data_IF_579550413755
#
_entry.id   IF_579550413755
#
_cell.length_a   1.000
_cell.length_b   1.000
_cell.length_c   1.000
_cell.angle_alpha   90.00
_cell.angle_beta   90.00
_cell.angle_gamma   90.00
#
_symmetry.space_group_name_H-M   'P 1'
#
loop_
_entity.id
_entity.type
_entity.pdbx_description
1 polymer ?
#
# COMPACT_ATOMS: atom_id res chain seq x y z
N UNK A 1 -15.35 -11.14 -21.23
CA UNK A 1 -15.19 -9.76 -20.02
C UNK A 1 -13.90 -9.20 -21.06
N UNK A 2 -14.67 -7.89 -20.26
CA UNK A 2 -13.98 -6.46 -21.64
C UNK A 2 -13.00 -6.04 -20.63
N UNK A 3 -11.72 -5.51 -21.02
CA UNK A 3 -11.16 -4.73 -20.35
C UNK A 3 -11.08 -3.41 -20.61
N UNK A 4 -10.82 -2.07 -19.82
CA UNK A 4 -10.72 -0.85 -19.94
C UNK A 4 -9.81 -0.17 -18.81
N UNK A 5 -9.24 0.70 -19.47
CA UNK A 5 -8.17 1.65 -18.70
C UNK A 5 -7.92 3.05 -18.35
N UNK A 6 -8.58 3.61 -17.36
CA UNK A 6 -8.84 5.24 -17.74
C UNK A 6 -7.78 5.40 -16.78
N UNK A 7 -7.07 6.67 -16.91
CA UNK A 7 -6.27 7.65 -15.45
C UNK A 7 -7.05 7.98 -14.93
N UNK A 8 -6.37 8.18 -13.80
CA UNK A 8 -7.00 9.41 -12.84
C UNK A 8 -7.75 10.48 -13.24
N UNK A 9 -8.81 11.34 -12.67
CA UNK A 9 -9.13 12.27 -13.45
C UNK A 9 -9.36 12.34 -14.79
N UNK A 10 -9.34 11.44 -15.56
CA UNK A 10 -10.15 11.09 -16.83
C UNK A 10 -11.15 10.38 -17.08
N UNK A 11 -11.63 10.26 -18.39
CA UNK A 11 -13.45 9.71 -18.40
C UNK A 11 -13.18 8.40 -19.39
N UNK A 12 -13.62 7.59 -19.03
CA UNK A 12 -14.40 6.05 -19.93
C UNK A 12 -15.61 6.92 -20.73
N UNK A 13 -15.32 6.48 -22.27
CA UNK A 13 -16.52 7.27 -22.97
C UNK A 13 -17.99 5.75 -22.47
N UNK A 14 -19.25 5.83 -22.53
CA UNK A 14 -20.32 5.11 -22.63
C UNK A 14 -20.65 4.83 -23.75
N UNK A 15 -20.57 3.85 -24.32
CA UNK A 15 -20.88 3.71 -25.66
C UNK A 15 -22.29 3.20 -26.32
N UNK A 16 -22.87 3.16 -27.36
CA UNK A 16 -24.06 2.83 -27.37
C UNK A 16 -24.05 0.94 -28.05
N UNK A 17 -24.94 0.39 -27.56
CA UNK A 17 -24.47 -1.17 -27.25
C UNK A 17 -24.63 -1.52 -28.74
N UNK A 18 -24.89 -0.62 -29.73
CA UNK A 18 -24.28 -1.09 -31.61
C UNK A 18 -22.96 -0.81 -31.97
N UNK A 19 -21.93 -0.31 -31.08
CA UNK A 19 -20.66 0.04 -31.49
C UNK A 19 -20.12 -1.66 -30.77
N UNK A 20 -20.81 -2.78 -30.80
CA UNK A 20 -20.34 -4.09 -31.32
C UNK A 20 -20.46 -4.73 -29.22
N UNK A 21 -19.53 -5.58 -29.72
CA UNK A 21 -20.11 -7.33 -28.39
C UNK A 21 -18.83 -6.53 -27.04
N UNK A 22 -17.80 -5.81 -27.50
CA UNK A 22 -16.59 -5.11 -26.44
C UNK A 22 -16.86 -3.63 -26.36
N UNK A 23 -18.19 -3.10 -26.49
CA UNK A 23 -18.60 -1.77 -26.24
C UNK A 23 -18.65 -1.40 -24.71
N UNK A 24 -18.09 -0.37 -23.75
CA UNK A 24 -18.67 -0.05 -22.40
C UNK A 24 -20.00 0.79 -22.26
N UNK A 25 -21.07 0.15 -22.68
CA UNK A 25 -22.32 0.33 -22.57
C UNK A 25 -22.59 0.92 -20.94
N UNK A 26 -23.54 1.54 -20.81
CA UNK A 26 -24.39 1.91 -19.80
C UNK A 26 -25.07 1.08 -18.64
N UNK A 27 -24.79 -0.12 -18.94
CA UNK A 27 -25.45 -1.81 -18.14
C UNK A 27 -23.99 -2.03 -17.50
N UNK A 28 -23.24 -1.72 -18.39
CA UNK A 28 -21.69 -2.25 -17.34
C UNK A 28 -20.46 -0.85 -16.71
N UNK A 29 -21.43 0.19 -17.33
CA UNK A 29 -20.93 1.16 -16.60
C UNK A 29 -21.87 0.88 -14.91
N UNK A 30 -23.10 0.57 -14.77
CA UNK A 30 -24.16 0.69 -13.88
C UNK A 30 -23.50 -0.19 -13.09
N UNK A 31 -22.85 -1.24 -13.30
CA UNK A 31 -22.22 -3.00 -12.55
C UNK A 31 -20.78 -1.97 -12.04
N UNK A 32 -19.70 -1.16 -12.73
CA UNK A 32 -18.96 -0.47 -12.40
C UNK A 32 -19.33 0.28 -11.05
N UNK A 33 -20.18 1.25 -11.07
CA UNK A 33 -20.66 2.07 -10.07
C UNK A 33 -20.93 1.45 -8.89
N UNK A 34 -21.85 0.53 -9.03
CA UNK A 34 -22.00 -0.45 -8.00
C UNK A 34 -20.91 -0.72 -6.96
N UNK A 35 -20.27 -1.50 -8.14
CA UNK A 35 -18.63 -1.92 -6.91
C UNK A 35 -18.62 -0.93 -6.60
N UNK A 36 -18.27 0.17 -7.52
CA UNK A 36 -17.32 1.70 -6.69
C UNK A 36 -17.64 2.44 -5.22
N UNK A 37 -19.46 2.32 -5.58
CA UNK A 37 -19.88 2.35 -4.71
C UNK A 37 -20.11 2.24 -2.97
N UNK A 38 -19.61 0.84 -3.32
CA UNK A 38 -19.36 -0.33 -2.20
C UNK A 38 -17.95 0.26 -1.35
N UNK A 39 -17.43 1.07 -1.85
CA UNK A 39 -15.66 1.08 -1.55
C UNK A 39 -15.92 1.84 -0.17
N UNK A 40 -15.06 1.39 0.82
CA UNK A 40 -15.06 2.14 2.40
C UNK A 40 -13.88 3.33 1.83
N UNK A 41 -13.35 3.72 1.04
CA UNK A 41 -12.84 4.82 0.51
C UNK A 41 -13.31 6.20 0.27
N UNK A 42 -14.12 6.53 0.44
CA UNK A 42 -15.67 7.03 -0.75
C UNK A 42 -16.49 8.02 -0.08
N UNK A 43 -16.84 8.25 1.44
CA UNK A 43 -17.76 8.99 1.80
C UNK A 43 -18.89 8.21 1.36
N UNK A 44 -19.87 8.75 2.00
CA UNK A 44 -21.60 8.34 1.81
C UNK A 44 -21.87 7.78 0.52
N UNK A 45 -21.11 7.86 -0.70
CA UNK A 45 -21.80 8.10 -2.22
C UNK A 45 -20.88 7.21 -2.96
N UNK A 46 -19.53 7.04 -2.71
CA UNK A 46 -18.81 5.93 -3.63
C UNK A 46 -17.48 7.23 -4.38
N UNK A 47 -18.36 8.29 -4.31
CA UNK A 47 -18.16 9.57 -5.64
C UNK A 47 -16.27 9.84 -5.46
N UNK A 48 -15.50 9.68 -4.75
CA UNK A 48 -14.61 9.61 -4.57
C UNK A 48 -13.48 8.75 -5.43
N UNK A 49 -14.14 7.98 -6.25
CA UNK A 49 -14.07 6.52 -6.92
C UNK A 49 -14.06 6.97 -8.32
N UNK A 50 -15.44 6.83 -8.73
CA UNK A 50 -16.12 7.47 -10.07
C UNK A 50 -17.23 8.30 -10.12
N UNK A 51 -16.83 9.58 -10.57
CA UNK A 51 -18.23 10.39 -10.77
C UNK A 51 -18.85 9.97 -12.20
N UNK A 52 -20.43 9.50 -12.32
CA UNK A 52 -20.80 9.32 -13.50
C UNK A 52 -21.61 10.78 -14.02
N UNK A 53 -21.41 10.51 -15.16
CA UNK A 53 -22.29 11.61 -16.20
C UNK A 53 -23.37 10.95 -17.05
N UNK A 54 -23.72 11.74 -17.84
CA UNK A 54 -24.89 10.82 -18.64
C UNK A 54 -24.14 10.14 -19.77
N UNK A 55 -22.76 10.44 -20.42
CA UNK A 55 -21.96 9.71 -21.30
C UNK A 55 -21.11 9.25 -20.40
N UNK A 56 -20.43 9.66 -20.05
CA UNK A 56 -18.83 9.12 -19.36
C UNK A 56 -18.87 9.04 -18.08
N UNK A 57 -18.35 8.39 -17.76
CA UNK A 57 -17.32 7.97 -16.04
C UNK A 57 -16.60 8.77 -16.12
N UNK A 58 -15.95 9.41 -14.81
CA UNK A 58 -14.64 10.09 -14.54
C UNK A 58 -14.18 9.63 -13.48
N UNK A 59 -12.89 8.74 -13.85
CA UNK A 59 -12.08 8.70 -12.55
C UNK A 59 -11.65 10.03 -11.46
N UNK A 60 -11.68 9.65 -10.31
CA UNK A 60 -11.01 10.53 -9.18
C UNK A 60 -9.17 10.09 -8.49
N UNK A 61 -9.65 10.73 -7.91
CA UNK A 61 -7.92 10.53 -7.29
C UNK A 61 -7.61 9.37 -6.65
N UNK A 62 -7.79 8.01 -7.04
CA UNK A 62 -7.77 6.91 -6.65
C UNK A 62 -7.12 6.13 -7.69
N UNK A 63 -6.68 4.89 -7.50
CA UNK A 63 -5.81 4.04 -8.60
C UNK A 63 -6.06 2.53 -8.03
N UNK A 64 -6.03 1.50 -9.37
CA UNK A 64 -6.36 0.51 -8.77
C UNK A 64 -7.05 -0.39 -9.89
N UNK A 65 -8.14 -1.75 -9.13
CA UNK A 65 -8.72 -2.22 -10.30
C UNK A 65 -10.14 -2.42 -9.55
N UNK A 66 -11.59 -2.23 -10.34
CA UNK A 66 -12.73 -2.63 -10.44
C UNK A 66 -13.08 -3.61 -11.39
N UNK A 67 -13.91 -4.94 -10.34
CA UNK A 67 -14.25 -5.85 -11.83
C UNK A 67 -15.51 -6.32 -10.84
N UNK A 68 -16.63 -6.12 -12.10
CA UNK A 68 -17.73 -6.39 -12.36
C UNK A 68 -18.18 -7.03 -13.14
N UNK A 69 -19.14 -7.84 -13.02
CA UNK A 69 -20.10 -8.89 -14.00
C UNK A 69 -20.02 -8.46 -15.73
N UNK A 70 -18.53 -8.96 -16.27
CA UNK A 70 -18.74 -9.15 -17.73
C UNK A 70 -17.12 -7.85 -17.98
N UNK A 71 -17.03 -6.70 -17.06
CA UNK A 71 -16.09 -5.34 -17.07
C UNK A 71 -15.27 -5.54 -16.24
N UNK A 72 -13.90 -5.46 -16.58
CA UNK A 72 -12.92 -4.66 -15.76
C UNK A 72 -12.40 -3.85 -16.05
N UNK A 73 -12.56 -2.47 -15.09
CA UNK A 73 -12.07 -1.27 -14.89
C UNK A 73 -10.70 -0.89 -14.47
N UNK A 74 -9.66 -0.78 -15.07
CA UNK A 74 -7.88 -0.23 -14.22
C UNK A 74 -7.84 1.28 -14.07
N UNK A 75 -7.91 1.62 -13.34
CA UNK A 75 -7.50 3.40 -12.83
C UNK A 75 -6.43 3.34 -12.66
N UNK A 76 -5.49 3.87 -13.68
CA UNK A 76 -3.94 4.17 -13.35
C UNK A 76 -3.57 5.44 -13.08
N UNK A 77 -2.92 5.67 -12.13
CA UNK A 77 -2.27 7.12 -11.69
C UNK A 77 -1.29 8.36 -13.46
N UNK A 78 -1.44 9.20 -13.25
CA UNK A 78 -0.84 10.03 -13.66
C UNK A 78 0.22 10.52 -13.49
N UNK A 79 1.29 9.90 -14.26
CA UNK A 79 2.45 10.01 -13.97
C UNK A 79 3.73 10.36 -15.10
N UNK A 80 3.83 11.79 -15.05
CA UNK A 80 4.27 12.11 -16.44
C UNK A 80 5.80 12.10 -16.60
N UNK A 81 6.03 12.01 -17.92
CA UNK A 81 7.13 11.55 -18.31
C UNK A 81 6.97 9.93 -19.03
N UNK A 82 5.79 9.25 -18.75
CA UNK A 82 5.50 7.94 -18.57
C UNK A 82 3.81 7.96 -20.14
N UNK A 83 4.09 7.44 -20.94
CA UNK A 83 3.10 7.83 -22.02
C UNK A 83 2.23 6.50 -21.99
N UNK A 84 2.74 5.00 -22.05
CA UNK A 84 2.77 3.83 -22.21
C UNK A 84 2.04 3.67 -20.89
N UNK A 85 0.74 2.95 -20.84
CA UNK A 85 0.01 2.43 -19.48
C UNK A 85 0.87 1.33 -19.07
N UNK A 86 1.92 0.54 -19.86
CA UNK A 86 2.99 -0.25 -19.51
C UNK A 86 3.85 0.11 -18.01
N UNK A 87 4.49 1.44 -18.25
CA UNK A 87 5.02 1.61 -17.78
C UNK A 87 4.89 2.03 -16.16
N UNK A 88 3.84 3.09 -16.72
CA UNK A 88 2.61 3.50 -15.70
C UNK A 88 2.38 2.38 -14.42
N UNK A 89 1.57 1.11 -14.78
CA UNK A 89 1.63 0.15 -14.22
C UNK A 89 3.01 -0.42 -13.66
N UNK A 90 4.08 -0.20 -14.03
CA UNK A 90 5.03 -0.98 -13.44
C UNK A 90 5.42 0.05 -12.50
N UNK A 91 5.55 1.41 -12.46
CA UNK A 91 5.64 2.17 -11.18
C UNK A 91 4.54 2.01 -10.38
N UNK A 92 3.41 1.79 -10.37
CA UNK A 92 2.15 1.26 -9.58
C UNK A 92 2.82 -0.06 -8.79
N UNK A 93 3.10 -0.85 -9.68
CA UNK A 93 3.32 -2.27 -8.86
C UNK A 93 4.43 -1.77 -8.01
N UNK A 94 5.84 -1.05 -8.33
CA UNK A 94 6.96 -1.15 -7.83
C UNK A 94 6.29 -0.05 -6.44
N UNK A 95 5.77 1.02 -6.06
CA UNK A 95 5.27 2.10 -4.98
C UNK A 95 4.21 1.15 -4.07
N UNK A 96 3.46 0.01 -4.83
CA UNK A 96 2.77 -1.15 -3.78
C UNK A 96 3.53 -2.15 -3.41
N UNK A 97 4.24 -2.47 -3.89
CA UNK A 97 5.67 -3.21 -3.43
C UNK A 97 6.08 -3.07 -2.20
N UNK A 98 6.94 -1.54 -1.91
CA UNK A 98 6.89 -0.70 -1.14
C UNK A 98 6.31 -0.32 0.21
N UNK A 99 5.05 0.10 -0.36
CA UNK A 99 3.91 0.38 0.42
C UNK A 99 3.43 -1.07 1.42
N UNK A 100 3.45 -2.35 0.20
CA UNK A 100 2.94 -3.25 1.54
C UNK A 100 4.30 -3.90 1.74
N UNK A 101 5.31 -4.00 1.61
CA UNK A 101 6.63 -4.69 2.18
C UNK A 101 6.75 -6.32 1.24
N UNK A 102 5.99 -5.71 -0.02
CA UNK A 102 5.99 -7.08 -0.98
C UNK A 102 7.48 -7.03 -1.83
N UNK A 103 7.84 -8.28 -1.53
CA UNK A 103 9.42 -8.72 -2.40
C UNK A 103 9.36 -8.93 -3.47
N UNK A 104 8.79 -8.09 -4.40
CA UNK A 104 8.37 -8.18 -6.08
C UNK A 104 9.59 -7.60 -6.79
N UNK A 105 10.31 -8.57 -7.22
CA UNK A 105 11.53 -8.84 -8.33
C UNK A 105 10.84 -7.98 -9.20
N UNK A 106 11.09 -6.42 -9.66
CA UNK A 106 10.55 -5.70 -10.63
C UNK A 106 12.12 -5.83 -11.20
N UNK A 107 12.32 -6.50 -12.13
CA UNK A 107 13.16 -7.05 -13.31
C UNK A 107 12.71 -6.78 -14.25
N UNK A 108 13.88 -6.81 -15.38
CA UNK A 108 13.52 -6.82 -17.05
C UNK A 108 12.86 -7.62 -17.15
N UNK A 109 13.25 -9.47 -17.13
CA UNK A 109 12.28 -10.26 -17.23
C UNK A 109 10.73 -10.36 -16.46
N UNK A 110 10.63 -9.79 -15.71
CA UNK A 110 9.60 -9.74 -14.99
C UNK A 110 8.47 -8.70 -15.41
N UNK A 111 9.48 -7.53 -16.43
CA UNK A 111 9.01 -6.43 -16.91
C UNK A 111 8.43 -7.02 -18.41
N UNK A 112 8.83 -8.19 -19.31
CA UNK A 112 8.59 -8.50 -20.30
C UNK A 112 7.23 -9.00 -20.10
N UNK A 113 7.20 -9.98 -18.99
CA UNK A 113 6.16 -11.20 -18.71
C UNK A 113 4.75 -10.30 -18.50
N UNK A 114 5.11 -9.04 -17.63
CA UNK A 114 3.38 -7.92 -17.70
C UNK A 114 3.30 -6.88 -18.76
N UNK A 115 3.80 -6.85 -19.76
CA UNK A 115 3.49 -6.40 -21.00
C UNK A 115 1.98 -6.49 -21.33
N UNK A 116 1.28 -7.38 -21.37
CA UNK A 116 -0.09 -7.81 -21.76
C UNK A 116 -1.17 -7.20 -20.82
N UNK A 117 -0.62 -7.72 -19.24
CA UNK A 117 -1.39 -7.71 -18.47
C UNK A 117 -1.71 -6.40 -17.44
N UNK A 118 -3.35 -6.58 -17.06
CA UNK A 118 -3.71 -5.43 -15.95
C UNK A 118 -3.18 -5.57 -14.65
N UNK A 119 -3.00 -4.54 -13.58
CA UNK A 119 -2.70 -4.50 -12.46
C UNK A 119 -3.19 -5.49 -11.27
N UNK A 120 -4.47 -6.31 -11.55
CA UNK A 120 -4.43 -7.33 -11.35
C UNK A 120 -4.33 -9.06 -11.54
N UNK A 121 -4.22 -9.15 -12.72
CA UNK A 121 -3.54 -10.35 -12.99
C UNK A 121 -2.30 -9.86 -12.37
N UNK A 122 -1.19 -9.20 -12.95
CA UNK A 122 -0.08 -9.08 -12.37
C UNK A 122 0.05 -9.40 -10.65
N UNK A 123 -0.77 -8.84 -10.10
CA UNK A 123 -0.81 -9.20 -8.26
C UNK A 123 -0.75 -10.20 -8.40
N UNK A 124 -1.94 -11.20 -9.02
CA UNK A 124 -2.57 -12.57 -9.23
C UNK A 124 -1.56 -13.15 -9.09
N UNK A 125 -0.54 -13.22 -10.07
CA UNK A 125 0.51 -13.64 -11.06
C UNK A 125 1.95 -14.07 -9.52
N UNK A 126 1.88 -12.58 -9.25
CA UNK A 126 3.56 -12.43 -8.50
C UNK A 126 2.98 -13.36 -6.65
N UNK A 127 1.36 -13.10 -6.34
CA UNK A 127 0.96 -13.77 -5.45
C UNK A 127 1.15 -15.50 -5.32
N UNK A 128 0.43 -15.84 -6.56
CA UNK A 128 0.38 -17.14 -6.82
C UNK A 128 1.94 -17.88 -6.36
N UNK A 129 2.84 -17.21 -7.59
CA UNK A 129 4.55 -17.50 -7.95
C UNK A 129 4.95 -17.71 -6.21
N UNK A 130 4.66 -16.40 -5.61
CA UNK A 130 5.12 -16.86 -4.21
C UNK A 130 4.99 -18.02 -2.81
N UNK A 131 3.75 -18.05 -3.17
CA UNK A 131 2.68 -19.02 -2.64
C UNK A 131 3.41 -20.17 -3.36
N UNK A 132 3.65 -20.41 -4.34
CA UNK A 132 4.15 -21.93 -4.71
C UNK A 132 5.65 -22.10 -4.38
N UNK A 133 6.76 -20.97 -4.09
CA UNK A 133 7.44 -20.94 -3.83
C UNK A 133 7.82 -21.30 -2.17
N UNK A 134 6.99 -20.83 -1.64
CA UNK A 134 7.02 -20.81 0.02
C UNK A 134 6.49 -21.94 -0.12
N UNK A 135 5.37 -22.81 -0.60
CA UNK A 135 4.78 -23.96 -0.37
C UNK A 135 5.91 -25.74 -0.83
N UNK A 136 7.10 -24.67 -1.50
CA UNK A 136 7.68 -25.90 -1.36
C UNK A 136 9.03 -25.71 -0.41
N UNK A 137 9.17 -25.46 0.19
CA UNK A 137 9.79 -25.55 1.18
C UNK A 137 9.05 -25.58 2.67
N UNK A 138 7.48 -26.14 2.40
CA UNK A 138 6.64 -26.97 3.42
C UNK A 138 5.43 -26.30 3.72
N UNK A 139 4.59 -27.25 3.58
CA UNK A 139 3.30 -25.99 4.45
C UNK A 139 3.04 -26.23 6.05
N UNK A 140 2.63 -25.00 6.22
CA UNK A 140 2.72 -25.12 7.56
C UNK A 140 1.77 -25.77 8.64
N UNK A 141 1.83 -26.54 9.70
CA UNK A 141 1.11 -27.25 10.36
C UNK A 141 1.46 -26.90 11.85
N UNK A 142 0.61 -27.13 12.47
CA UNK A 142 0.23 -26.93 14.45
C UNK A 142 -0.37 -28.22 14.38
N UNK A 143 -0.09 -28.49 16.06
CA UNK A 143 -0.93 -29.74 16.51
C UNK A 143 -1.59 -28.99 17.15
N UNK A 144 -3.22 -30.03 16.81
CA UNK A 144 -4.43 -29.69 17.11
C UNK A 144 -4.84 -30.65 17.99
N UNK A 145 -5.21 -30.65 19.29
CA UNK A 145 -6.10 -31.41 19.86
C UNK A 145 -7.36 -32.39 18.81
N UNK A 146 -6.92 -33.48 18.77
CA UNK A 146 -7.88 -34.34 18.30
C UNK A 146 -9.25 -34.94 19.42
N UNK A 147 -10.28 -35.34 19.07
CA UNK A 147 -10.95 -36.34 19.91
C UNK A 147 -11.75 -37.30 19.09
N UNK A 148 -11.16 -38.45 18.85
CA UNK A 148 -11.85 -39.69 18.06
C UNK A 148 -12.19 -41.38 18.46
N UNK A 149 -12.85 -42.05 17.92
CA UNK A 149 -13.24 -43.47 18.39
C UNK A 149 -12.62 -44.39 17.47
N UNK A 150 -11.32 -44.68 18.01
CA UNK A 150 -10.24 -45.49 17.12
C UNK A 150 -10.13 -47.01 17.93
N UNK A 151 -9.91 -48.10 16.90
CA UNK A 151 -9.38 -49.17 17.24
C UNK A 151 -8.72 -49.43 18.03
N UNK A 152 -7.20 -48.72 18.34
CA UNK A 152 -6.19 -48.44 19.02
C UNK A 152 -5.74 -47.61 20.03
N UNK A 153 -5.79 -47.57 21.25
CA UNK A 153 -5.18 -46.54 21.79
C UNK A 153 -4.24 -45.26 21.42
N UNK A 154 -4.08 -44.26 21.16
CA UNK A 154 -3.72 -43.25 20.64
C UNK A 154 -3.86 -42.12 21.64
N UNK A 155 -2.84 -41.59 22.40
CA UNK A 155 -2.37 -40.56 23.36
C UNK A 155 -3.21 -40.93 24.44
N UNK A 156 -4.42 -40.28 25.04
CA UNK A 156 -5.02 -40.47 26.44
C UNK A 156 -6.57 -40.82 26.02
N UNK A 157 -6.94 -41.84 26.83
CA UNK A 157 -7.96 -42.20 27.18
C UNK A 157 -9.01 -41.32 27.73
N UNK A 158 -10.50 -40.97 26.85
CA UNK A 158 -11.26 -40.16 27.28
C UNK A 158 -11.99 -41.11 28.42
N UNK A 159 -11.90 -41.60 29.53
CA UNK A 159 -12.01 -42.30 30.19
C UNK A 159 -14.04 -42.25 30.61
N UNK A 160 -14.44 -40.85 30.59
CA UNK A 160 -15.58 -40.49 31.07
C UNK A 160 -16.56 -40.47 29.76
N UNK A 161 -16.42 -40.60 28.45
CA UNK A 161 -16.90 -40.90 27.26
C UNK A 161 -16.58 -41.99 26.71
N UNK A 162 -16.05 -42.90 27.37
CA UNK A 162 -15.75 -44.50 27.04
C UNK A 162 -16.69 -45.41 27.75
N UNK A 163 -17.25 -44.78 29.11
CA UNK A 163 -18.22 -45.42 29.78
C UNK A 163 -19.19 -44.87 30.33
N UNK A 164 -19.34 -44.06 28.75
CA UNK A 164 -20.55 -43.30 29.03
C UNK A 164 -21.47 -43.69 27.59
N UNK A 165 -20.56 -43.02 26.68
CA UNK A 165 -21.20 -43.10 25.23
C UNK A 165 -20.48 -44.27 24.60
N UNK A 166 -19.44 -44.53 24.48
CA UNK A 166 -18.94 -45.97 24.08
C UNK A 166 -18.70 -47.26 25.29
N UNK A 167 -19.66 -47.25 26.20
CA UNK A 167 -19.71 -48.18 27.43
C UNK A 167 -20.25 -49.60 25.97
N UNK A 168 -21.19 -49.64 25.03
CA UNK A 168 -21.74 -50.72 24.45
C UNK A 168 -20.76 -51.26 23.49
N UNK A 169 -20.08 -50.32 22.87
CA UNK A 169 -18.96 -50.72 21.76
C UNK A 169 -17.75 -50.71 21.99
N UNK A 170 -17.35 -51.94 22.65
CA UNK A 170 -15.61 -51.70 23.48
C UNK A 170 -14.41 -51.85 22.24
N UNK A 171 -15.06 -52.24 21.11
CA UNK A 171 -14.11 -52.18 20.38
C UNK A 171 -13.67 -51.17 19.50
N UNK A 172 -14.43 -49.93 19.97
CA UNK A 172 -13.76 -48.79 20.11
C UNK A 172 -13.60 -47.93 20.94
N UNK A 173 -11.91 -46.93 21.06
CA UNK A 173 -11.53 -46.32 22.41
C UNK A 173 -11.81 -45.22 22.12
N UNK A 174 -12.31 -44.24 22.85
CA UNK A 174 -12.85 -42.84 22.71
C UNK A 174 -11.24 -42.22 23.29
N UNK A 175 -10.18 -41.65 22.60
CA UNK A 175 -8.78 -41.14 22.45
C UNK A 175 -8.92 -39.60 21.89
N UNK A 176 -8.21 -39.51 23.07
CA UNK A 176 -7.99 -37.35 22.63
C UNK A 176 -6.42 -37.29 22.70
N UNK A 177 -5.95 -37.13 21.64
CA UNK A 177 -4.33 -37.00 20.98
C UNK A 177 -4.27 -35.88 19.97
N UNK A 178 -2.72 -35.63 19.95
CA UNK A 178 -2.34 -34.29 19.08
C UNK A 178 -1.96 -34.93 17.97
N UNK A 179 -2.74 -34.26 16.42
CA UNK A 179 -2.99 -34.49 15.40
C UNK A 179 -1.93 -33.05 15.05
N UNK A 180 -1.09 -33.24 13.71
CA UNK A 180 -0.25 -32.29 13.15
C UNK A 180 -0.95 -32.02 12.08
N UNK A 181 -1.87 -31.12 11.96
CA UNK A 181 -2.65 -30.73 11.15
C UNK A 181 -2.19 -29.38 10.24
N UNK A 182 -2.60 -29.76 8.63
CA UNK A 182 -2.50 -28.22 8.05
C UNK A 182 -3.29 -27.48 8.41
N UNK A 183 -4.50 -27.23 8.80
CA UNK A 183 -5.90 -26.64 9.08
C UNK A 183 -5.62 -25.69 10.34
N UNK A 184 -4.56 -24.97 10.20
CA UNK A 184 -4.34 -23.76 10.49
C UNK A 184 -4.89 -22.62 10.29
N UNK A 185 -5.39 -21.21 10.87
CA UNK A 185 -5.42 -20.03 10.49
C UNK A 185 -4.62 -19.28 9.42
N UNK A 186 -3.29 -19.06 9.13
CA UNK A 186 -2.91 -19.12 8.20
C UNK A 186 -3.12 -19.50 7.19
N UNK A 187 -3.06 -21.16 6.54
CA UNK A 187 -3.54 -21.68 5.61
C UNK A 187 -5.08 -21.69 5.36
N UNK A 188 -5.75 -21.04 6.23
CA UNK A 188 -7.73 -21.03 5.75
C UNK A 188 -7.19 -19.65 5.40
N UNK A 189 -6.52 -18.59 5.84
CA UNK A 189 -6.22 -17.43 4.81
C UNK A 189 -6.10 -17.98 3.25
N UNK A 190 -4.85 -18.34 3.41
CA UNK A 190 -4.21 -18.89 1.92
C UNK A 190 -5.36 -19.30 1.38
N UNK A 191 -5.82 -20.43 1.74
CA UNK A 191 -6.97 -20.69 1.07
C UNK A 191 -7.80 -19.98 0.76
N UNK A 192 -8.53 -18.86 1.30
CA UNK A 192 -9.38 -17.73 1.60
C UNK A 192 -9.15 -16.92 0.19
N UNK A 193 -7.29 -16.98 0.24
CA UNK A 193 -7.28 -15.80 -0.75
C UNK A 193 -6.95 -16.54 -2.28
N UNK A 194 -6.64 -17.87 -2.15
CA UNK A 194 -7.00 -18.37 -4.02
C UNK A 194 -7.97 -18.43 -4.25
N UNK A 195 -9.20 -19.30 -3.02
CA UNK A 195 -10.64 -19.13 -3.91
C UNK A 195 -11.22 -18.04 -4.27
N UNK A 196 -10.62 -16.85 -3.57
CA UNK A 196 -11.05 -15.92 -4.19
C UNK A 196 -10.35 -15.12 -5.22
N UNK A 197 -9.14 -15.20 -5.68
CA UNK A 197 -8.43 -14.75 -6.64
C UNK A 197 -9.21 -15.73 -8.18
N UNK A 198 -9.15 -17.42 -7.88
CA UNK A 198 -10.44 -17.80 -8.66
C UNK A 198 -11.06 -17.39 -9.11
N UNK A 199 -12.14 -16.32 -8.56
CA UNK A 199 -13.21 -15.76 -9.02
C UNK A 199 -13.32 -14.67 -9.66
N UNK A 200 -11.96 -13.76 -9.44
CA UNK A 200 -11.52 -12.54 -10.45
C UNK A 200 -10.46 -11.96 -11.32
N UNK A 201 -10.06 -13.47 -11.52
CA UNK A 201 -8.96 -13.87 -12.40
C UNK A 201 -9.57 -14.08 -13.82
N UNK A 202 -9.21 -12.81 -14.71
CA UNK A 202 -9.47 -13.19 -16.28
C UNK A 202 -8.37 -13.96 -17.45
N UNK A 203 -7.38 -14.09 -16.11
CA UNK A 203 -5.82 -15.07 -17.18
C UNK A 203 -6.19 -16.48 -17.07
N UNK A 204 -5.74 -16.98 -18.30
CA UNK A 204 -5.57 -18.42 -17.78
C UNK A 204 -4.90 -19.28 -17.24
N UNK A 205 -3.46 -18.72 -17.31
CA UNK A 205 -2.33 -18.67 -16.64
C UNK A 205 -2.50 -19.16 -15.20
N UNK A 206 -2.92 -17.84 -14.78
CA UNK A 206 -3.54 -17.61 -13.41
C UNK A 206 -3.99 -18.55 -13.17
N UNK A 207 -5.46 -18.92 -13.61
CA UNK A 207 -7.01 -19.53 -12.96
C UNK A 207 -5.99 -21.07 -12.77
N UNK A 208 -5.12 -21.13 -13.90
CA UNK A 208 -4.41 -22.95 -13.78
C UNK A 208 -3.26 -22.76 -12.67
N UNK A 209 -2.68 -22.11 -12.16
CA UNK A 209 -1.49 -22.15 -11.39
C UNK A 209 -2.98 -21.96 -9.82
N UNK A 210 -3.71 -21.06 -9.55
CA UNK A 210 -5.09 -21.26 -8.57
C UNK A 210 -5.31 -22.26 -8.86
N UNK A 211 -5.84 -22.60 -9.79
CA UNK A 211 -6.64 -24.35 -9.19
C UNK A 211 -5.43 -25.48 -8.52
N UNK A 212 -4.62 -25.73 -8.95
CA UNK A 212 -3.20 -26.13 -8.95
C UNK A 212 -2.93 -25.91 -7.28
N UNK A 213 -2.88 -24.55 -6.85
CA UNK A 213 -2.68 -24.33 -5.04
C UNK A 213 -3.93 -24.87 -4.73
N UNK A 214 -5.42 -24.74 -5.07
CA UNK A 214 -6.65 -25.36 -4.42
C UNK A 214 -6.55 -26.16 -3.90
N UNK A 215 -6.20 -27.17 -5.13
CA UNK A 215 -5.90 -28.48 -4.45
C UNK A 215 -5.07 -28.75 -3.59
N UNK A 216 -3.93 -28.15 -3.54
CA UNK A 216 -2.62 -28.28 -3.06
C UNK A 216 -3.81 -27.97 -1.22
N UNK A 217 -4.90 -27.14 -0.87
CA UNK A 217 -5.67 -26.43 0.21
C UNK A 217 -6.61 -27.30 0.07
N UNK A 218 -6.81 -28.41 -0.29
CA UNK A 218 -8.25 -29.48 -0.57
C UNK A 218 -8.43 -29.67 1.33
N UNK A 219 -7.38 -30.52 1.92
CA UNK A 219 -7.60 -30.69 3.24
C UNK A 219 -8.26 -29.51 4.39
N UNK A 220 -8.03 -28.25 4.05
CA UNK A 220 -7.91 -27.02 4.83
C UNK A 220 -9.36 -26.75 4.59
N UNK A 221 -9.71 -26.61 6.39
CA UNK A 221 -11.20 -25.56 6.04
C UNK A 221 -11.50 -24.69 5.24
N UNK A 222 -12.75 -24.80 4.43
CA UNK A 222 -13.03 -23.27 3.73
C UNK A 222 -13.17 -22.37 4.70
N UNK A 223 -12.99 -20.77 5.23
CA UNK A 223 -13.58 -19.75 6.10
C UNK A 223 -14.31 -18.70 5.15
N UNK A 224 -15.39 -18.40 5.02
CA UNK A 224 -16.00 -16.83 4.42
C UNK A 224 -14.92 -15.95 5.00
N UNK A 225 -14.47 -15.39 4.09
CA UNK A 225 -13.44 -13.72 4.24
C UNK A 225 -13.50 -12.81 5.22
N UNK A 226 -14.91 -12.70 5.51
CA UNK A 226 -15.48 -12.29 6.71
C UNK A 226 -15.52 -12.87 8.01
N UNK A 227 -15.17 -13.71 7.76
CA UNK A 227 -15.09 -15.11 9.14
C UNK A 227 -13.53 -15.19 9.64
N UNK A 228 -12.32 -14.56 8.52
CA UNK A 228 -11.29 -14.87 8.99
C UNK A 228 -10.14 -14.63 10.12
N UNK A 229 -9.69 -14.93 11.22
CA UNK A 229 -9.36 -14.92 12.46
C UNK A 229 -8.07 -14.17 11.80
N UNK A 230 -7.47 -13.22 11.29
CA UNK A 230 -6.52 -12.48 11.13
C UNK A 230 -5.99 -12.42 13.04
N UNK A 231 -6.18 -11.95 13.77
CA UNK A 231 -5.83 -11.83 15.04
C UNK A 231 -5.07 -13.06 15.52
N UNK A 232 -5.46 -13.84 15.48
CA UNK A 232 -5.08 -15.58 15.75
C UNK A 232 -3.93 -16.12 14.93
N UNK A 233 -2.95 -15.24 13.93
CA UNK A 233 -2.70 -15.80 13.38
C UNK A 233 -1.13 -15.80 13.91
N UNK A 234 -0.34 -17.35 14.49
CA UNK A 234 0.84 -17.44 15.35
C UNK A 234 2.24 -17.31 14.34
N UNK A 235 3.01 -16.02 14.02
CA UNK A 235 4.22 -16.44 13.17
C UNK A 235 5.08 -16.86 14.33
N UNK A 236 5.92 -17.98 13.79
CA UNK A 236 7.26 -18.29 15.25
C UNK A 236 8.10 -18.16 13.97
N UNK A 237 9.22 -19.19 14.39
CA UNK A 237 10.61 -19.64 13.29
C UNK A 237 10.02 -20.41 12.56
N UNK A 238 9.63 -21.46 12.30
CA UNK A 238 8.89 -22.35 11.26
C UNK A 238 8.09 -21.40 10.54
N UNK A 239 7.53 -20.42 10.74
CA UNK A 239 6.73 -20.12 9.67
C UNK A 239 6.94 -18.25 9.10
N UNK A 240 8.11 -17.91 9.44
CA UNK A 240 8.49 -16.54 9.36
C UNK A 240 8.51 -16.19 7.88
N UNK A 241 8.95 -17.04 7.03
CA UNK A 241 9.09 -17.24 5.47
C UNK A 241 7.26 -16.42 5.25
N UNK A 242 6.64 -17.00 5.96
CA UNK A 242 5.21 -17.15 5.23
C UNK A 242 4.52 -15.22 5.30
N UNK A 243 5.52 -14.67 6.45
CA UNK A 243 4.96 -13.21 7.24
C UNK A 243 4.45 -12.16 5.70
N UNK A 244 5.57 -12.15 4.59
CA UNK A 244 5.10 -11.61 3.36
C UNK A 244 4.24 -12.06 2.71
N UNK A 245 3.39 -13.47 2.38
CA UNK A 245 2.14 -13.90 2.15
C UNK A 245 0.94 -12.82 2.69
N UNK A 246 1.07 -13.36 4.38
CA UNK A 246 0.03 -12.85 5.30
C UNK A 246 0.01 -11.58 4.53
N UNK A 247 1.13 -10.51 5.06
CA UNK A 247 0.57 -9.09 4.30
C UNK A 247 -0.29 -9.32 2.57
N UNK A 248 0.35 -10.18 1.80
CA UNK A 248 0.18 -9.92 0.09
C UNK A 248 -1.41 -10.26 0.67
N UNK A 249 -1.78 -11.79 1.00
CA UNK A 249 -3.15 -11.77 1.41
C UNK A 249 -4.09 -11.06 2.24
N UNK A 250 -3.41 -10.20 2.65
CA UNK A 250 -4.42 -9.09 3.95
C UNK A 250 -4.66 -8.26 2.25
N UNK A 251 -3.38 -7.29 1.75
CA UNK A 251 -4.06 -6.53 0.61
C UNK A 251 -5.25 -7.22 -0.12
N UNK A 252 -4.90 -8.84 -0.63
CA UNK A 252 -6.01 -9.31 -1.76
C UNK A 252 -7.05 -9.42 -1.10
N UNK A 253 -7.48 -9.32 0.23
CA UNK A 253 -8.95 -9.60 1.18
C UNK A 253 -9.38 -8.88 1.74
N UNK A 254 -8.82 -8.24 2.50
CA UNK A 254 -8.88 -6.80 3.76
C UNK A 254 -10.08 -5.74 2.51
N UNK A 255 -11.03 -5.07 3.71
CA UNK A 255 -12.00 -4.08 2.79
C UNK A 255 -11.11 -2.99 2.81
N UNK A 256 -10.25 -2.36 3.53
CA UNK A 256 -9.28 -1.10 3.47
C UNK A 256 -8.95 -0.88 2.27
N UNK A 257 -9.07 -1.81 1.49
CA UNK A 257 -8.39 -1.65 -0.29
C UNK A 257 -9.60 -2.13 -0.70
N UNK A 258 -10.31 -2.87 -0.24
CA UNK A 258 -11.74 -3.49 -1.22
C UNK A 258 -13.20 -3.53 -0.55
N UNK A 259 -13.80 -3.47 -1.48
CA UNK A 259 -15.29 -3.73 -1.02
C UNK A 259 -15.59 -5.54 -1.79
N UNK A 260 -16.58 -6.18 -1.24
CA UNK A 260 -16.91 -7.14 -1.49
C UNK A 260 -18.15 -7.10 -1.01
N UNK A 261 -19.32 -7.23 -1.84
CA UNK A 261 -20.64 -6.87 -1.48
C UNK A 261 -21.25 -7.95 -1.12
N UNK A 262 -21.84 -8.94 -0.36
CA UNK A 262 -23.30 -9.67 -0.54
C UNK A 262 -24.49 -9.17 -0.70
N UNK A 263 -25.13 -9.71 -1.92
CA UNK A 263 -26.44 -8.87 -2.30
C UNK A 263 -26.00 -9.29 -3.56
N UNK A 264 -27.24 -8.28 -4.68
CA UNK A 264 -27.84 -8.65 -5.93
C UNK A 264 -26.54 -7.82 -6.76
N UNK A 265 -25.63 -7.06 -6.34
CA UNK A 265 -24.11 -6.56 -6.87
C UNK A 265 -23.19 -7.36 -6.90
N UNK A 266 -22.73 -8.21 -7.69
CA UNK A 266 -21.36 -8.47 -7.81
C UNK A 266 -20.14 -7.99 -8.04
N UNK A 267 -18.94 -7.74 -7.63
CA UNK A 267 -17.68 -7.55 -7.89
C UNK A 267 -16.74 -7.61 -6.68
N UNK A 268 -15.61 -6.92 -7.48
CA UNK A 268 -14.43 -6.86 -6.83
C UNK A 268 -13.62 -5.34 -6.64
N UNK A 269 -13.00 -4.80 -5.80
CA UNK A 269 -12.60 -3.61 -6.12
C UNK A 269 -11.13 -3.74 -5.20
N UNK A 270 -9.87 -3.23 -5.60
CA UNK A 270 -9.08 -3.21 -5.24
C UNK A 270 -8.31 -1.63 -5.43
N UNK A 271 -8.64 -0.50 -4.72
CA UNK A 271 -8.12 0.43 -4.99
C UNK A 271 -7.00 1.22 -3.76
N UNK A 272 -6.30 2.11 -4.50
CA UNK A 272 -5.31 3.26 -3.70
C UNK A 272 -6.13 4.50 -3.22
N UNK A 273 -5.97 5.28 -2.66
CA UNK A 273 -6.16 6.53 -2.53
C UNK A 273 -4.38 7.54 -2.97
N UNK A 274 -4.74 7.57 -4.26
CA UNK A 274 -3.27 8.38 -4.19
C UNK A 274 -2.07 9.06 -3.83
N UNK A 275 -2.93 9.94 -3.22
CA UNK A 275 -2.01 11.01 -2.03
C UNK A 275 -1.44 10.44 -1.29
N UNK A 276 -2.03 9.36 -0.07
CA UNK A 276 -1.64 8.57 0.47
C UNK A 276 -0.39 7.22 0.29
N UNK A 277 -0.80 6.64 -1.05
CA UNK A 277 0.26 6.22 -1.94
C UNK A 277 1.32 7.16 -2.03
N UNK A 278 1.02 7.40 -2.54
CA UNK A 278 2.61 9.03 -2.72
C UNK A 278 2.75 9.03 -1.06
N UNK A 279 2.70 9.47 -0.41
CA UNK A 279 3.27 10.06 1.09
C UNK A 279 4.10 8.56 1.02
N UNK A 280 3.14 7.28 1.53
CA UNK A 280 3.48 6.46 2.30
C UNK A 280 4.77 5.99 1.51
N UNK A 281 4.50 5.52 0.04
CA UNK A 281 6.06 5.87 -0.95
C UNK A 281 6.70 6.79 -0.59
N UNK A 282 6.98 7.75 -0.61
CA UNK A 282 8.47 8.68 -0.68
C UNK A 282 8.76 8.15 1.20
N UNK A 283 7.56 7.83 1.97
CA UNK A 283 8.35 8.05 3.44
C UNK A 283 9.14 6.72 3.56
N UNK A 284 8.97 5.72 3.41
CA UNK A 284 9.37 4.42 3.43
C UNK A 284 10.59 4.25 2.17
N UNK A 285 10.61 5.03 1.01
CA UNK A 285 11.88 5.16 -0.02
C UNK A 285 12.97 5.96 1.08
N UNK A 286 12.52 7.19 1.44
CA UNK A 286 13.32 7.97 2.63
C UNK A 286 13.85 6.80 3.96
N UNK A 287 12.61 6.10 4.14
CA UNK A 287 13.69 5.46 5.18
C UNK A 287 14.18 4.27 5.22
N UNK A 288 14.23 3.66 3.99
CA UNK A 288 15.04 2.66 3.32
C UNK A 288 16.58 3.46 2.99
N UNK A 289 16.51 4.50 2.25
CA UNK A 289 17.63 5.66 2.11
C UNK A 289 18.62 6.04 2.92
N UNK A 290 17.63 5.80 4.16
CA UNK A 290 18.40 6.21 6.04
C UNK A 290 19.18 5.76 6.36
N UNK A 291 18.41 4.38 6.22
CA UNK A 291 19.56 2.93 6.84
C UNK A 291 20.90 3.22 6.93
N UNK A 292 21.20 2.78 8.09
CA UNK A 292 22.72 2.85 8.53
C UNK A 292 23.03 4.47 9.10
N UNK A 293 22.58 5.60 8.58
CA UNK A 293 22.75 6.55 9.26
C UNK A 293 21.93 7.06 10.91
N UNK A 294 22.50 8.08 11.80
CA UNK A 294 22.49 8.19 12.74
C UNK A 294 20.80 8.96 12.70
N UNK A 295 19.86 9.55 11.42
CA UNK A 295 18.89 9.73 11.22
C UNK A 295 17.45 8.59 11.81
N UNK A 296 16.85 8.93 12.02
CA UNK A 296 14.95 8.42 12.70
C UNK A 296 14.09 9.20 11.49
N UNK A 297 13.46 8.21 10.64
CA UNK A 297 12.60 8.46 9.86
C UNK A 297 11.11 8.24 10.80
N UNK A 298 10.79 8.91 10.80
CA UNK A 298 8.78 8.78 11.57
C UNK A 298 7.68 9.12 10.21
N UNK A 299 6.82 8.18 9.84
CA UNK A 299 6.04 8.83 8.60
C UNK A 299 4.71 8.93 9.85
N UNK A 300 3.53 9.46 8.93
CA UNK A 300 2.18 10.25 9.66
C UNK A 300 2.80 10.47 10.80
N UNK A 301 3.45 11.29 11.19
CA UNK A 301 3.64 12.25 12.66
C UNK A 301 4.64 12.05 13.25
N UNK A 302 4.85 12.48 14.54
CA UNK A 302 4.16 12.22 16.03
C UNK A 302 3.17 13.31 15.34
N UNK A 303 2.25 12.91 16.03
CA UNK A 303 0.70 13.33 16.11
C UNK A 303 0.69 14.63 17.28
N UNK A 304 0.62 16.02 16.74
CA UNK A 304 0.94 17.21 18.06
C UNK A 304 -0.10 18.20 17.84
N UNK A 305 -0.06 18.99 18.69
CA UNK A 305 -1.55 20.27 18.54
C UNK A 305 -1.45 21.79 18.14
N UNK A 306 -1.70 22.17 17.28
CA UNK A 306 -1.42 23.55 17.01
C UNK A 306 -2.01 24.26 18.39
N UNK A 307 -2.57 23.84 19.14
CA UNK A 307 -3.54 24.77 20.20
C UNK A 307 -4.21 23.98 21.54
N UNK A 308 -3.90 24.91 22.74
CA UNK A 308 -4.25 24.41 23.89
C UNK A 308 -5.25 25.48 24.53
N UNK A 309 -6.92 24.50 24.48
CA UNK A 309 -7.99 25.48 24.98
C UNK A 309 -7.55 25.90 26.71
N UNK A 310 -7.41 27.41 26.50
CA UNK A 310 -6.99 28.08 27.98
C UNK A 310 -8.12 27.35 29.64
N UNK A 311 -9.27 27.45 28.92
CA UNK A 311 -9.98 27.02 29.78
C UNK A 311 -10.03 25.73 30.32
N UNK A 312 -9.66 24.43 29.95
CA UNK A 312 -10.00 23.20 29.71
C UNK A 312 -8.61 22.48 29.95
N UNK A 313 -7.69 23.00 29.54
CA UNK A 313 -6.73 22.82 28.97
C UNK A 313 -6.31 21.63 27.62
N UNK A 314 -7.53 21.68 27.13
CA UNK A 314 -7.45 20.10 25.89
C UNK A 314 -6.69 20.76 25.00
N UNK A 315 -5.72 19.94 24.13
CA UNK A 315 -5.51 20.11 22.97
C UNK A 315 -6.48 19.79 22.19
N UNK A 316 -6.52 21.27 20.92
CA UNK A 316 -6.86 21.15 20.04
C UNK A 316 -6.01 21.20 18.79
N UNK A 317 -6.89 21.20 17.62
CA UNK A 317 -5.88 21.22 16.52
C UNK A 317 -4.86 20.28 16.05
N UNK A 318 -5.61 18.98 16.20
CA UNK A 318 -4.23 17.85 15.62
C UNK A 318 -3.61 18.05 14.54
N UNK A 319 -2.18 18.01 14.73
CA UNK A 319 -1.35 18.17 13.09
C UNK A 319 -0.45 17.49 13.23
N UNK A 320 -0.63 16.89 11.65
CA UNK A 320 0.43 15.67 11.59
C UNK A 320 1.12 15.40 10.28
N UNK A 321 2.46 16.39 9.99
CA UNK A 321 3.26 15.68 9.13
C UNK A 321 3.10 14.48 8.94
N UNK A 322 3.26 14.21 7.40
CA UNK A 322 3.78 12.95 6.23
C UNK A 322 4.79 12.34 6.68
N UNK A 323 5.96 13.30 6.78
CA UNK A 323 7.09 12.78 7.17
C UNK A 323 8.08 13.47 7.95
N UNK A 324 8.77 12.91 9.26
CA UNK A 324 9.43 13.67 10.15
C UNK A 324 10.95 12.87 10.03
N UNK A 325 12.05 13.58 9.40
CA UNK A 325 13.47 13.20 9.73
C UNK A 325 13.69 13.73 10.97
N UNK A 326 14.14 12.67 12.01
CA UNK A 326 15.13 13.32 13.31
C UNK A 326 16.46 12.88 13.68
N UNK A 327 16.81 13.77 14.45
CA UNK A 327 18.35 13.30 15.03
C UNK A 327 17.93 12.81 16.26
N UNK A 328 18.79 12.01 16.97
CA UNK A 328 18.06 11.85 18.69
C UNK A 328 16.91 12.65 19.07
N UNK A 329 15.83 12.01 18.48
CA UNK A 329 14.33 12.95 18.89
C UNK A 329 14.25 14.08 18.55
N UNK A 330 15.20 14.99 17.88
CA UNK A 330 14.97 16.29 17.60
C UNK A 330 14.64 16.38 16.22
N UNK A 331 13.09 16.65 15.61
CA UNK A 331 13.48 17.09 14.20
C UNK A 331 14.10 17.78 13.51
N UNK A 332 14.72 17.43 13.00
CA UNK A 332 15.51 18.19 11.74
C UNK A 332 15.05 17.90 10.24
N UNK A 333 13.94 18.04 9.88
CA UNK A 333 13.52 18.38 8.73
C UNK A 333 12.36 17.31 8.93
N UNK A 334 10.90 18.40 8.29
CA UNK A 334 9.40 18.34 8.26
C UNK A 334 8.99 17.65 6.73
N UNK A 335 8.89 16.87 6.19
CA UNK A 335 8.39 16.90 4.89
C UNK A 335 6.44 16.64 4.42
N UNK A 336 6.30 17.17 3.91
CA UNK A 336 4.90 17.33 3.20
C UNK A 336 4.51 16.60 1.85
N UNK A 337 4.29 15.66 1.23
CA UNK A 337 4.06 15.52 -0.11
C UNK A 337 2.42 15.83 -0.72
N UNK A 338 2.98 16.30 -1.78
CA UNK A 338 1.85 16.67 -2.68
C UNK A 338 1.62 15.99 -3.72
N UNK A 339 0.58 14.87 -4.34
CA UNK A 339 -0.45 14.78 -5.77
C UNK A 339 -0.88 15.78 -6.48
N UNK A 340 0.55 16.31 -7.46
CA UNK A 340 -0.23 17.78 -7.86
C UNK A 340 0.93 18.34 -8.92
N UNK A 341 0.69 18.50 -9.79
CA UNK A 341 1.83 19.26 -11.16
C UNK A 341 2.62 20.38 -10.08
N UNK A 342 3.33 21.01 -10.37
CA UNK A 342 4.24 22.09 -10.46
C UNK A 342 4.29 22.85 -11.44
N UNK A 343 4.49 24.36 -11.52
CA UNK A 343 4.15 25.38 -12.49
C UNK A 343 5.89 25.58 -12.63
N UNK A 344 6.32 25.61 -13.98
CA UNK A 344 7.42 26.74 -14.23
C UNK A 344 7.25 28.38 -13.79
N UNK A 345 8.59 28.64 -13.20
CA UNK A 345 8.59 29.83 -12.61
C UNK A 345 8.14 30.94 -13.75
N UNK A 346 8.27 30.79 -14.65
CA UNK A 346 8.20 32.11 -15.58
C UNK A 346 6.48 31.89 -16.30
N UNK A 347 5.62 30.92 -16.02
CA UNK A 347 4.45 30.90 -15.60
C UNK A 347 3.76 31.04 -14.41
N UNK A 348 4.39 30.98 -13.40
CA UNK A 348 3.85 31.42 -11.99
C UNK A 348 5.32 31.63 -11.32
N UNK A 349 5.69 32.44 -10.46
CA UNK A 349 6.15 32.59 -9.86
C UNK A 349 6.32 32.11 -8.50
N UNK A 350 4.97 31.27 -8.22
CA UNK A 350 4.66 30.35 -7.04
C UNK A 350 4.70 28.94 -7.10
N UNK A 351 5.17 28.87 -8.59
CA UNK A 351 5.32 27.58 -9.60
C UNK A 351 3.87 26.37 -8.44
N UNK A 352 3.04 27.20 -8.81
CA UNK A 352 1.28 26.55 -8.52
C UNK A 352 1.76 25.68 -7.43
N UNK A 353 2.21 26.52 -5.79
CA UNK A 353 2.27 26.03 -4.86
C UNK A 353 1.07 26.71 -4.04
N UNK A 354 -0.06 25.92 -3.82
CA UNK A 354 -1.02 26.30 -2.48
C UNK A 354 -0.65 27.24 -1.40
N UNK A 355 -1.23 28.16 -1.19
CA UNK A 355 -1.43 28.81 -0.22
C UNK A 355 -1.87 27.88 1.07
N UNK A 356 -2.71 27.04 0.91
CA UNK A 356 -2.88 26.78 2.10
C UNK A 356 -1.88 25.33 2.58
N UNK A 357 -1.19 24.90 1.87
CA UNK A 357 0.21 24.49 1.76
C UNK A 357 1.03 25.24 2.39
N UNK A 358 1.61 25.79 2.21
CA UNK A 358 2.38 27.45 2.68
C UNK A 358 2.41 27.34 4.04
N UNK A 359 1.46 27.75 4.16
CA UNK A 359 0.42 28.11 6.07
C UNK A 359 0.41 26.72 7.25
N UNK A 360 0.50 25.08 6.18
CA UNK A 360 0.36 24.15 6.78
C UNK A 360 1.99 23.77 7.15
N UNK A 361 2.70 24.41 6.57
CA UNK A 361 4.33 24.50 6.59
C UNK A 361 4.25 25.66 7.73
N UNK A 362 4.16 26.66 7.91
CA UNK A 362 4.52 27.46 8.60
C UNK A 362 3.62 26.89 10.31
N UNK A 363 2.43 26.40 10.16
CA UNK A 363 2.56 25.51 11.41
C UNK A 363 3.25 24.68 11.68
N UNK A 364 3.50 23.58 11.01
CA UNK A 364 4.47 22.66 11.34
C UNK A 364 5.67 23.43 11.76
N UNK A 365 6.58 24.40 11.28
CA UNK A 365 7.86 24.91 11.84
C UNK A 365 7.69 25.17 13.01
N UNK A 366 6.14 25.60 13.46
CA UNK A 366 5.95 26.32 14.81
C UNK A 366 5.82 24.88 15.31
N UNK A 367 4.99 23.83 14.96
CA UNK A 367 4.45 22.75 16.54
C UNK A 367 5.26 22.03 16.50
N UNK A 368 6.46 21.79 15.41
CA UNK A 368 7.48 20.78 15.34
C UNK A 368 8.70 21.13 16.07
N UNK A 369 8.87 22.69 16.42
CA UNK A 369 9.79 23.41 16.27
C UNK A 369 10.64 23.31 15.42
N UNK A 370 10.45 22.71 13.92
CA UNK A 370 11.55 22.75 12.68
C UNK A 370 12.04 23.75 12.44
N UNK A 371 12.49 24.01 11.44
CA UNK A 371 13.90 24.86 10.75
C UNK A 371 13.89 24.48 8.89
N UNK A 372 13.50 22.98 8.96
CA UNK A 372 13.68 23.01 7.42
C UNK A 372 12.17 21.95 7.38
N UNK A 373 12.00 22.58 6.23
CA UNK A 373 10.39 21.72 5.73
C UNK A 373 10.49 21.72 4.01
N UNK A 374 9.42 20.80 3.95
CA UNK A 374 10.07 20.70 2.38
C UNK A 374 8.68 20.02 1.72
N UNK A 375 8.29 20.76 0.76
CA UNK A 375 7.22 20.43 0.14
C UNK A 375 7.42 19.72 -0.91
N UNK A 376 7.31 18.25 -0.86
CA UNK A 376 7.68 17.24 -2.17
C UNK A 376 6.29 16.84 -3.19
N UNK A 377 6.76 16.80 -4.63
CA UNK A 377 6.00 16.62 -5.42
C UNK A 377 6.52 15.68 -6.68
N UNK A 378 5.42 14.92 -7.35
CA UNK A 378 6.34 14.36 -8.32
C UNK A 378 6.50 15.08 -9.85
N UNK A 379 7.60 15.28 -10.04
CA UNK A 379 8.51 15.66 -11.37
C UNK A 379 7.42 15.79 -12.64
N UNK A 380 7.91 16.30 -13.60
CA UNK A 380 7.38 16.19 -14.34
C UNK A 380 8.31 16.99 -15.82
N UNK A 381 8.65 16.67 -16.92
CA UNK A 381 9.54 17.04 -18.23
C UNK A 381 9.24 18.58 -18.22
N UNK A 382 8.26 19.35 -17.92
CA UNK A 382 8.19 21.08 -17.72
C UNK A 382 8.85 21.45 -17.03
N UNK A 383 9.47 20.93 -15.89
CA UNK A 383 10.38 21.49 -15.09
C UNK A 383 11.37 21.34 -15.40
N UNK A 384 12.15 22.08 -15.24
CA UNK A 384 14.19 21.67 -15.14
C UNK A 384 14.62 20.43 -15.31
N UNK A 385 15.63 20.42 -16.14
CA UNK A 385 15.97 19.08 -16.44
C UNK A 385 16.34 17.50 -15.17
N UNK A 386 16.22 17.93 -14.34
CA UNK A 386 16.43 17.53 -13.33
C UNK A 386 15.45 17.07 -12.16
N UNK A 387 15.09 16.31 -11.12
CA UNK A 387 14.35 15.87 -10.24
C UNK A 387 15.16 15.79 -9.25
N UNK A 388 14.80 17.10 -7.71
CA UNK A 388 14.86 17.32 -6.62
C UNK A 388 14.69 18.45 -6.11
N UNK A 389 15.94 19.50 -5.43
CA UNK A 389 15.48 20.74 -4.87
C UNK A 389 15.24 22.10 -5.90
N UNK A 390 14.13 22.51 -6.18
CA UNK A 390 13.56 23.44 -7.18
C UNK A 390 13.40 24.77 -6.86
N UNK A 391 13.10 24.82 -5.87
CA UNK A 391 13.02 26.50 -5.15
C UNK A 391 13.74 26.16 -3.40
N UNK A 392 13.54 27.20 -2.71
CA UNK A 392 14.25 27.68 -1.72
C UNK A 392 13.50 28.95 -0.87
N UNK A 393 12.77 28.74 -0.16
CA UNK A 393 11.86 30.09 0.36
C UNK A 393 12.28 29.82 2.29
N UNK A 394 12.66 31.45 2.51
CA UNK A 394 12.82 31.54 3.61
C UNK A 394 11.50 32.44 4.22
N UNK A 395 10.98 31.67 5.46
CA UNK A 395 9.87 32.10 6.27
C UNK A 395 10.25 33.76 6.75
N UNK A 396 9.11 34.43 6.40
CA UNK A 396 10.00 36.08 6.41
C UNK A 396 9.82 35.98 8.08
N UNK A 397 10.44 37.18 8.37
CA UNK A 397 10.72 37.19 10.20
C UNK A 397 11.24 36.14 10.83
N UNK A 398 11.72 34.84 10.02
CA UNK A 398 12.07 33.85 10.80
C UNK A 398 13.69 33.31 10.45
N UNK A 399 14.85 33.70 10.86
CA UNK A 399 15.76 34.05 9.55
C UNK A 399 16.63 32.28 9.59
N UNK A 400 16.03 31.89 10.56
CA UNK A 400 16.71 30.44 10.66
C UNK A 400 15.70 29.44 9.58
N UNK A 401 14.57 29.90 9.30
CA UNK A 401 13.45 28.94 8.57
C UNK A 401 13.52 28.81 7.17
N UNK A 402 13.40 27.86 6.74
CA UNK A 402 13.42 27.54 5.19
C UNK A 402 12.03 26.89 4.68
N UNK A 403 11.65 26.76 3.52
CA UNK A 403 10.79 25.90 3.11
C UNK A 403 10.79 25.50 1.64
N UNK A 404 12.02 24.64 1.53
CA UNK A 404 12.25 23.53 0.15
C UNK A 404 11.04 23.63 -0.73
N UNK A 405 10.78 23.78 -2.04
CA UNK A 405 10.17 22.65 -2.50
C UNK A 405 11.19 22.24 -3.46
N UNK A 406 10.83 20.61 -3.63
CA UNK A 406 11.24 19.77 -4.57
C UNK A 406 10.37 18.77 -4.81
N UNK A 407 11.18 17.72 -6.36
CA UNK A 407 10.04 17.10 -7.11
C UNK A 407 11.31 15.90 -6.95
N UNK A 408 10.14 14.32 -7.50
CA UNK A 408 10.68 13.29 -7.42
C UNK A 408 9.86 12.42 -8.56
N UNK A 409 11.11 11.87 -9.70
CA UNK A 409 10.60 11.24 -10.94
C UNK A 409 10.28 9.86 -11.15
N UNK A 410 8.88 9.63 -10.74
CA UNK A 410 7.97 8.72 -10.47
C UNK A 410 8.28 7.63 -11.91
N UNK A 411 8.84 7.94 -12.72
CA UNK A 411 9.46 7.10 -14.25
C UNK A 411 10.39 6.25 -13.91
N UNK A 412 11.21 6.07 -13.14
CA UNK A 412 11.85 5.82 -12.91
C UNK A 412 12.47 5.64 -10.36
N UNK A 413 11.37 5.07 -10.39
CA UNK A 413 10.93 4.76 -9.16
C UNK A 413 11.74 4.07 -8.15
N UNK A 414 12.62 3.40 -8.15
CA UNK A 414 13.68 3.03 -7.95
C UNK A 414 14.68 3.46 -7.88
N UNK A 415 14.84 4.54 -8.30
CA UNK A 415 15.89 5.94 -7.85
C UNK A 415 15.53 7.11 -6.93
N UNK A 416 14.33 7.26 -6.56
CA UNK A 416 13.67 8.18 -5.36
C UNK A 416 14.35 7.81 -4.32
N UNK A 417 15.06 7.01 -3.77
CA UNK A 417 16.05 6.81 -2.56
C UNK A 417 16.89 7.78 -2.58
N UNK A 418 17.71 7.56 -4.27
CA UNK A 418 19.04 8.24 -4.37
C UNK A 418 18.87 9.98 -3.97
N UNK A 419 17.48 9.72 -4.76
CA UNK A 419 17.18 11.55 -5.06
C UNK A 419 16.79 11.94 -3.67
N UNK A 420 16.35 11.32 -2.53
CA UNK A 420 15.53 11.49 -1.54
C UNK A 420 17.36 11.99 -0.46
N UNK A 421 17.89 10.47 -0.56
CA UNK A 421 19.10 10.38 -0.11
C UNK A 421 20.01 11.88 -0.59
N UNK A 422 20.06 12.31 -1.75
CA UNK A 422 20.80 13.45 -2.17
C UNK A 422 20.15 15.01 -1.97
N UNK A 423 19.18 15.54 -1.86
CA UNK A 423 18.40 16.15 -1.41
C UNK A 423 18.51 16.71 0.27
N UNK A 424 18.87 15.30 0.89
CA UNK A 424 19.66 15.78 2.92
C UNK A 424 21.12 16.06 2.61
N UNK A 425 21.73 15.33 1.98
CA UNK A 425 23.41 15.03 2.02
C UNK A 425 24.61 15.66 1.14
N UNK A 426 23.42 16.71 0.91
CA UNK A 426 24.63 17.67 -0.20
C UNK A 426 25.30 18.68 0.15
N UNK A 427 26.39 18.51 -0.01
CA UNK A 427 27.15 20.11 0.52
C UNK A 427 26.75 20.94 -0.20
N UNK A 428 26.41 22.05 1.04
CA UNK A 428 26.44 23.43 0.33
C UNK A 428 24.58 23.96 0.17
N UNK A 429 24.02 22.50 0.08
CA UNK A 429 22.49 22.76 0.18
C UNK A 429 22.21 23.05 1.72
N UNK A 430 21.32 24.30 1.95
CA UNK A 430 20.47 24.46 2.96
C UNK A 430 19.47 23.23 3.56
N UNK A 431 19.30 22.19 3.14
CA UNK A 431 18.73 21.51 3.81
C UNK A 431 20.09 19.81 4.12
N UNK A 432 21.40 20.28 3.80
CA UNK A 432 22.13 19.11 4.43
C UNK A 432 22.21 19.18 5.70
N UNK A 433 22.05 17.72 5.90
CA UNK A 433 21.48 17.17 7.26
C UNK A 433 23.21 16.09 8.07
N UNK A 434 24.30 16.32 7.47
CA UNK A 434 25.47 16.13 8.20
C UNK A 434 25.54 16.48 9.14
N UNK A 435 26.74 15.96 9.37
CA UNK A 435 27.30 16.85 11.16
C UNK A 435 27.20 17.97 10.96
N UNK A 436 26.91 18.79 11.92
CA UNK A 436 27.10 19.82 12.25
C UNK A 436 28.74 20.23 12.61
N UNK A 437 29.73 20.07 11.74
CA UNK A 437 30.91 20.37 12.44
C UNK A 437 30.78 21.67 13.57
N UNK A 438 31.14 21.14 14.63
CA UNK A 438 31.03 21.81 15.91
C UNK A 438 32.14 23.59 15.38
N UNK A 439 31.07 24.11 14.76
CA UNK A 439 32.34 25.57 14.99
C UNK A 439 33.28 26.33 16.50
N UNK A 440 33.29 25.17 17.01
CA UNK A 440 33.84 25.52 18.51
C UNK A 440 35.30 25.27 18.49
N UNK A 441 36.32 24.62 17.38
CA UNK A 441 37.44 24.14 17.41
C UNK A 441 38.41 24.84 16.66
N UNK A 442 38.00 26.25 15.90
CA UNK A 442 38.59 26.78 15.36
C UNK A 442 39.25 28.42 15.70
N UNK A 443 38.57 28.79 17.10
CA UNK A 443 39.36 29.78 17.76
C UNK A 443 40.03 29.06 19.15
N UNK A 444 40.97 28.33 18.94
CA UNK A 444 42.14 28.53 19.61
C UNK A 444 43.01 28.64 19.12
N UNK A 445 43.71 30.05 18.79
CA UNK A 445 45.14 30.54 18.85
C UNK A 445 46.07 30.64 19.87
N UNK A 446 46.79 30.33 20.38
CA UNK A 446 47.33 30.71 21.74
C UNK A 446 49.16 30.82 20.70
N UNK A 447 49.37 32.62 20.65
CA UNK A 447 50.45 32.87 20.49
C UNK A 447 50.22 34.04 21.65
N UNK A 448 50.95 34.28 23.21
CA UNK A 448 52.31 33.99 22.94
C UNK A 448 53.25 33.55 23.94
N UNK A 449 54.83 33.23 23.10
CA UNK A 449 55.86 32.87 23.87
C UNK A 449 56.73 33.16 23.46
#
# INVERSE_FOLDING_TARGET
MIHRTVKEWDYLQIEPASDGPRAFTRTLADRVMSVARNVNLGGDGGERVLLEGSSKLRAQQVVGVLVAKGVTVEILPKIEGLNEDQAIRRSLVHMLALVFDLDIAVGAAATFAWQEENLLEILIRVFSEKLFATLRQGMPRAYTVREDDVSALRGSLNVVRQFTILAATPQRLACRFDELSPNIVLNQIMKATVARLLTISGNRENLRRLAELAFVYEEVAPIPVRSLRWDQVVLDRTNVGWTELLRFARLLLQGRYQSTTSGTSEGFSLLFEMNKLFEEFVGRSLKRALQGTDLAVRLQGPREYALIDRQSGALRFATRPDVVVSRNGKPLLVIDTKWKRLKEATDDPKRGVGQADVYQMMAYAHVYECNRLMLLYPHHQELAERDGLVAVHQIARKLDSLIGIATVDLARPEHIGIVLRRLLFNEGSPFDLKVARSRVEQQITPVPG
#
